data_IF_640696442275
#
_entry.id   IF_640696442275
#
_cell.length_a   1.000
_cell.length_b   1.000
_cell.length_c   1.000
_cell.angle_alpha   90.00
_cell.angle_beta   90.00
_cell.angle_gamma   90.00
#
_symmetry.space_group_name_H-M   'P 1'
#
loop_
_entity.id
_entity.type
_entity.pdbx_description
1 polymer ?
#
# COMPACT_ATOMS: atom_id res chain seq x y z
N UNK A 1 -24.64 -12.10 -30.83
CA UNK A 1 -24.94 -11.62 -29.50
C UNK A 1 -26.69 -11.31 -29.44
N UNK A 2 -27.44 -11.30 -30.50
CA UNK A 2 -29.01 -11.10 -30.16
C UNK A 2 -29.70 -12.23 -29.35
N UNK A 3 -28.77 -13.02 -29.58
CA UNK A 3 -29.95 -14.63 -28.77
C UNK A 3 -29.45 -14.63 -27.35
N UNK A 4 -29.21 -13.11 -26.40
CA UNK A 4 -28.73 -13.68 -25.34
C UNK A 4 -29.81 -12.38 -24.64
N UNK A 5 -30.53 -11.38 -25.45
CA UNK A 5 -31.58 -10.37 -25.11
C UNK A 5 -31.21 -9.45 -24.75
N UNK A 6 -29.71 -9.19 -24.70
CA UNK A 6 -29.40 -7.74 -24.73
C UNK A 6 -29.69 -7.13 -25.41
N UNK A 7 -30.29 -5.78 -25.58
CA UNK A 7 -30.31 -4.20 -26.57
C UNK A 7 -28.95 -3.45 -26.30
N UNK A 8 -27.92 -4.18 -27.10
CA UNK A 8 -26.71 -3.33 -27.22
C UNK A 8 -26.56 -2.03 -28.27
N UNK A 9 -26.29 -0.48 -27.82
CA UNK A 9 -26.33 0.57 -28.01
C UNK A 9 -25.71 0.68 -29.18
N UNK A 10 -25.97 0.86 -30.57
CA UNK A 10 -24.59 1.25 -31.30
C UNK A 10 -23.92 2.59 -31.25
N UNK A 11 -24.35 3.22 -30.67
CA UNK A 11 -23.37 4.68 -30.31
C UNK A 11 -22.35 4.40 -29.34
N UNK A 12 -22.80 3.10 -28.79
CA UNK A 12 -21.31 2.95 -27.53
C UNK A 12 -20.64 1.92 -28.17
N UNK A 13 -20.86 1.56 -29.18
CA UNK A 13 -19.72 0.45 -29.86
C UNK A 13 -18.50 1.40 -29.93
N UNK A 14 -17.36 0.41 -29.67
CA UNK A 14 -16.21 1.23 -30.15
C UNK A 14 -15.16 0.29 -30.81
N UNK A 15 -14.36 0.57 -31.78
CA UNK A 15 -13.76 -0.15 -32.76
C UNK A 15 -12.55 -0.59 -31.81
N UNK A 16 -12.05 -1.79 -32.00
CA UNK A 16 -10.72 -2.63 -31.11
C UNK A 16 -9.71 -0.93 -31.12
N UNK A 17 -8.51 -0.94 -30.31
CA UNK A 17 -7.80 0.03 -30.17
C UNK A 17 -6.72 -0.52 -29.40
N UNK A 18 -5.82 -0.31 -29.27
CA UNK A 18 -4.57 -0.76 -28.20
C UNK A 18 -5.14 0.31 -26.89
N UNK A 19 -5.39 0.68 -26.71
CA UNK A 19 -5.52 1.78 -26.18
C UNK A 19 -7.42 2.07 -25.70
N UNK A 20 -8.20 1.47 -25.06
CA UNK A 20 -9.85 1.08 -25.11
C UNK A 20 -10.15 1.86 -23.51
N UNK A 21 -11.48 2.59 -23.69
CA UNK A 21 -11.81 2.84 -22.04
C UNK A 21 -13.37 2.57 -22.12
N UNK A 22 -13.43 1.98 -21.01
CA UNK A 22 -14.91 1.25 -20.58
C UNK A 22 -15.09 1.87 -19.44
N UNK A 23 -16.39 1.68 -18.99
CA UNK A 23 -16.47 2.49 -17.28
C UNK A 23 -16.35 3.67 -16.64
N UNK A 24 -15.37 4.59 -17.61
CA UNK A 24 -14.42 5.66 -16.70
C UNK A 24 -12.66 5.39 -16.50
N UNK A 25 -12.58 4.16 -17.33
CA UNK A 25 -11.25 3.54 -17.11
C UNK A 25 -10.54 3.40 -18.48
N UNK A 26 -9.03 3.61 -18.91
CA UNK A 26 -8.71 2.83 -19.35
C UNK A 26 -8.01 1.91 -19.70
N UNK A 27 -7.92 0.82 -20.18
CA UNK A 27 -7.20 -0.17 -20.41
C UNK A 27 -6.16 0.12 -21.75
N UNK A 28 -5.11 0.15 -21.16
CA UNK A 28 -3.81 0.24 -21.99
C UNK A 28 -3.29 -1.27 -22.54
N UNK A 29 -3.55 -1.91 -23.91
CA UNK A 29 -3.00 -2.85 -24.16
C UNK A 29 -1.63 -2.63 -25.08
N UNK A 30 -0.92 -1.06 -24.82
CA UNK A 30 0.35 -1.06 -26.00
C UNK A 30 1.03 -2.16 -25.49
N UNK A 31 1.86 -2.31 -24.28
CA UNK A 31 2.86 -3.19 -23.76
C UNK A 31 2.09 -4.64 -24.13
N UNK A 32 1.30 -5.08 -24.29
CA UNK A 32 0.66 -6.81 -24.50
C UNK A 32 1.54 -7.58 -24.85
N UNK A 33 1.62 -7.39 -26.39
CA UNK A 33 2.52 -8.30 -26.91
C UNK A 33 3.63 -8.36 -26.89
N UNK A 34 4.19 -7.26 -26.39
CA UNK A 34 6.02 -7.07 -25.54
C UNK A 34 6.31 -7.77 -24.50
N UNK A 35 5.33 -7.12 -23.22
CA UNK A 35 5.31 -7.72 -21.59
C UNK A 35 4.34 -8.27 -21.29
N UNK A 36 3.51 -8.90 -21.93
CA UNK A 36 1.79 -9.58 -21.65
C UNK A 36 1.43 -9.08 -20.64
N UNK A 37 1.07 -7.88 -20.80
CA UNK A 37 0.88 -6.21 -19.78
C UNK A 37 0.06 -6.23 -20.01
N UNK A 38 -1.18 -5.81 -18.84
CA UNK A 38 -2.56 -5.00 -19.29
C UNK A 38 -2.39 -3.84 -18.25
N UNK A 39 -2.23 -2.61 -18.66
CA UNK A 39 -2.49 -1.74 -17.77
C UNK A 39 -3.57 -1.06 -17.61
N UNK A 40 -4.86 -0.22 -16.57
CA UNK A 40 -5.67 -0.47 -16.06
C UNK A 40 -5.60 1.14 -15.11
N UNK A 41 -5.71 2.23 -16.02
CA UNK A 41 -5.63 3.82 -15.77
C UNK A 41 -6.84 4.46 -15.58
N UNK A 42 -7.04 5.27 -14.72
CA UNK A 42 -8.37 6.67 -14.13
C UNK A 42 -8.04 7.20 -15.61
N UNK A 43 -8.85 7.66 -16.27
CA UNK A 43 -9.17 8.79 -17.46
C UNK A 43 -8.52 10.46 -16.70
N UNK A 44 -8.00 10.35 -17.91
CA UNK A 44 -6.93 12.10 -17.19
C UNK A 44 -8.34 12.91 -16.64
N UNK A 45 -9.52 13.60 -17.07
CA UNK A 45 -10.00 14.15 -17.13
C UNK A 45 -10.81 14.00 -15.71
N UNK A 46 -11.05 12.47 -15.25
CA UNK A 46 -11.87 12.20 -13.99
C UNK A 46 -10.79 12.24 -12.98
N UNK A 47 -9.34 11.90 -13.05
CA UNK A 47 -7.94 12.10 -12.14
C UNK A 47 -7.92 12.98 -11.93
N UNK A 48 -8.27 14.96 -13.06
CA UNK A 48 -7.65 15.93 -13.11
C UNK A 48 -9.47 16.77 -12.07
N UNK A 49 -10.07 15.83 -12.27
CA UNK A 49 -11.57 16.67 -11.92
C UNK A 49 -11.46 16.14 -10.19
N UNK A 50 -11.14 14.78 -9.91
CA UNK A 50 -11.55 14.31 -8.37
C UNK A 50 -9.79 15.23 -7.35
N UNK A 51 -8.74 15.48 -8.20
CA UNK A 51 -7.45 16.32 -7.36
C UNK A 51 -8.15 17.62 -7.41
N UNK A 52 -8.98 18.58 -8.47
CA UNK A 52 -9.14 19.63 -8.49
C UNK A 52 -10.26 19.52 -7.35
N UNK A 53 -11.11 18.95 -6.87
CA UNK A 53 -12.11 18.76 -5.59
C UNK A 53 -11.52 18.61 -4.56
N UNK A 54 -10.33 17.88 -4.03
CA UNK A 54 -9.56 17.45 -2.74
C UNK A 54 -8.55 19.17 -3.05
N UNK A 55 -8.28 19.55 -3.62
CA UNK A 55 -7.48 20.57 -3.46
C UNK A 55 -8.12 21.41 -3.31
N UNK A 56 -9.39 21.68 -3.69
CA UNK A 56 -11.12 22.74 -3.31
C UNK A 56 -11.01 22.73 -1.90
N UNK A 57 -11.21 21.29 -1.60
CA UNK A 57 -12.18 21.58 -0.13
C UNK A 57 -10.33 21.39 0.35
N UNK A 58 -8.90 21.42 0.38
CA UNK A 58 -8.26 22.10 1.14
C UNK A 58 -7.87 23.40 1.20
N UNK A 59 -8.47 24.35 0.18
CA UNK A 59 -7.99 25.85 0.37
C UNK A 59 -9.28 26.24 1.10
N UNK A 60 -10.94 25.54 0.91
CA UNK A 60 -11.60 25.81 1.85
C UNK A 60 -11.80 25.55 3.64
N UNK A 61 -10.63 24.71 3.55
CA UNK A 61 -10.56 24.27 4.78
C UNK A 61 -11.87 23.86 5.64
N UNK A 62 -12.81 23.05 4.67
CA UNK A 62 -14.21 22.38 4.72
C UNK A 62 -14.18 21.15 4.19
N UNK A 63 -14.87 20.40 4.79
CA UNK A 63 -15.38 19.20 3.97
C UNK A 63 -16.78 18.78 5.05
N UNK A 64 -17.97 19.13 4.29
CA UNK A 64 -19.13 19.21 4.79
C UNK A 64 -19.45 17.32 4.91
N UNK A 65 -20.37 16.36 5.27
CA UNK A 65 -20.94 14.86 5.42
C UNK A 65 -21.48 14.45 3.76
N UNK A 66 -22.08 15.74 3.21
CA UNK A 66 -22.79 15.44 1.65
C UNK A 66 -21.63 15.11 0.71
N UNK A 67 -20.28 16.07 0.57
CA UNK A 67 -19.28 16.29 0.03
C UNK A 67 -18.04 15.45 0.09
N UNK A 68 -18.40 15.18 1.55
CA UNK A 68 -17.65 13.39 1.86
C UNK A 68 -17.93 12.13 0.84
N UNK A 69 -19.53 11.92 1.50
CA UNK A 69 -19.91 10.99 0.46
C UNK A 69 -19.40 10.67 -1.05
N UNK A 70 -19.80 11.78 -1.53
CA UNK A 70 -19.80 12.03 -2.87
C UNK A 70 -17.94 12.09 -3.74
N UNK A 71 -17.28 12.51 -2.69
CA UNK A 71 -16.19 12.23 -2.88
C UNK A 71 -15.42 11.36 -2.88
N UNK A 72 -15.78 10.25 -1.24
CA UNK A 72 -15.36 9.12 -0.96
C UNK A 72 -15.61 7.84 -2.30
N UNK A 73 -17.20 8.56 -3.03
CA UNK A 73 -17.53 7.21 -3.90
C UNK A 73 -16.44 7.26 -5.19
N UNK A 74 -15.78 8.99 -5.58
CA UNK A 74 -15.18 9.13 -6.76
C UNK A 74 -13.39 8.51 -6.50
N UNK A 75 -13.07 8.31 -5.09
CA UNK A 75 -11.93 8.26 -4.94
C UNK A 75 -11.88 6.70 -5.02
N UNK A 76 -12.44 6.22 -3.93
CA UNK A 76 -12.75 4.56 -3.93
C UNK A 76 -12.37 4.05 -5.34
N UNK A 77 -13.63 4.53 -6.38
CA UNK A 77 -13.30 4.09 -7.79
C UNK A 77 -12.24 4.50 -8.34
N UNK A 78 -11.24 5.47 -7.97
CA UNK A 78 -9.99 5.62 -9.03
C UNK A 78 -8.50 4.88 -7.91
N UNK A 79 -8.92 4.64 -7.05
CA UNK A 79 -8.04 3.21 -5.68
C UNK A 79 -8.00 2.15 -6.88
N UNK A 80 -8.86 1.92 -7.01
CA UNK A 80 -9.03 0.49 -8.07
C UNK A 80 -8.31 0.56 -9.37
N UNK A 81 -8.02 1.63 -9.86
CA UNK A 81 -7.02 1.80 -10.86
C UNK A 81 -5.41 2.05 -10.35
N UNK A 82 -5.29 2.31 -9.12
CA UNK A 82 -3.67 2.11 -8.56
C UNK A 82 -3.55 0.64 -8.42
N UNK A 83 -1.99 0.50 -8.03
CA UNK A 83 -1.05 -0.63 -7.69
C UNK A 83 -1.73 -1.05 -6.19
N UNK A 84 -2.02 -2.32 -6.03
CA UNK A 84 -2.24 -2.73 -4.58
C UNK A 84 -3.21 -2.21 -4.27
N UNK A 85 -3.06 -1.89 -2.70
CA UNK A 85 -4.13 -1.42 -1.77
C UNK A 85 -3.70 0.05 -1.44
N UNK A 86 -3.11 1.13 -1.80
CA UNK A 86 -2.09 1.87 -1.57
C UNK A 86 -2.77 2.71 -0.93
N UNK A 87 -4.03 3.42 -1.58
CA UNK A 87 -5.20 4.45 -1.54
C UNK A 87 -6.08 4.31 -0.34
N UNK A 88 -6.24 3.08 -0.02
CA UNK A 88 -7.27 2.55 1.12
C UNK A 88 -6.93 3.26 2.06
N UNK A 89 -5.98 3.25 2.98
CA UNK A 89 -5.24 4.21 4.24
C UNK A 89 -5.60 5.83 3.98
N UNK A 90 -5.66 6.03 2.86
CA UNK A 90 -6.59 7.40 2.90
C UNK A 90 -8.17 8.34 3.00
N UNK A 91 -8.42 6.35 2.54
CA UNK A 91 -10.13 6.90 2.52
C UNK A 91 -10.75 6.86 3.87
N UNK A 92 -10.27 6.59 4.68
CA UNK A 92 -11.00 6.33 5.79
C UNK A 92 -11.28 7.77 6.72
N UNK A 93 -10.25 8.42 6.70
CA UNK A 93 -11.02 9.58 7.04
C UNK A 93 -12.31 10.65 6.27
N UNK A 94 -11.63 10.22 4.91
CA UNK A 94 -13.16 11.17 4.04
C UNK A 94 -14.31 10.22 4.38
N UNK A 95 -14.29 8.53 4.76
CA UNK A 95 -15.11 7.81 4.68
C UNK A 95 -16.23 7.87 6.19
N UNK A 96 -15.51 8.10 7.12
CA UNK A 96 -16.06 8.72 8.95
C UNK A 96 -17.01 10.32 8.64
N UNK A 97 -16.32 10.78 7.43
CA UNK A 97 -16.54 12.09 8.00
C UNK A 97 -18.39 12.46 7.21
N UNK A 98 -18.52 11.33 6.66
CA UNK A 98 -19.72 10.90 6.10
C UNK A 98 -20.93 10.71 7.15
N UNK A 99 -20.50 10.24 7.89
CA UNK A 99 -21.49 10.19 9.38
C UNK A 99 -21.12 11.27 10.18
N UNK A 100 -20.43 12.11 10.71
CA UNK A 100 -20.31 12.86 11.59
C UNK A 100 -21.68 13.62 11.78
N UNK A 101 -22.08 14.05 13.05
CA UNK A 101 -23.22 14.42 12.91
C UNK A 101 -23.14 16.46 12.66
N UNK A 102 -24.21 17.37 12.61
CA UNK A 102 -24.02 18.55 12.01
C UNK A 102 -22.89 19.18 13.26
N UNK A 103 -22.46 20.02 12.53
CA UNK A 103 -20.98 20.71 13.38
C UNK A 103 -20.25 21.39 12.63
N UNK A 104 -19.27 21.78 12.97
CA UNK A 104 -17.63 22.86 12.18
C UNK A 104 -16.87 21.44 11.27
N UNK A 105 -17.64 21.30 10.02
CA UNK A 105 -17.13 20.85 9.15
C UNK A 105 -15.75 21.32 8.41
N UNK A 106 -14.93 21.91 9.62
CA UNK A 106 -13.60 22.57 9.31
C UNK A 106 -12.50 20.72 9.46
N UNK A 107 -11.32 21.18 8.24
CA UNK A 107 -10.79 19.84 8.01
C UNK A 107 -10.02 19.38 9.33
N UNK A 108 -10.06 18.37 9.93
CA UNK A 108 -9.43 17.81 11.18
C UNK A 108 -7.50 17.77 10.21
N UNK A 109 -6.80 17.24 11.54
CA UNK A 109 -5.52 16.67 11.32
C UNK A 109 -5.69 15.71 10.17
N UNK A 110 -6.70 14.47 10.57
CA UNK A 110 -6.63 13.31 10.04
C UNK A 110 -6.90 13.52 8.49
N UNK A 111 -8.08 14.40 8.61
CA UNK A 111 -8.29 15.05 6.90
C UNK A 111 -7.19 15.35 5.73
N UNK A 112 -6.54 16.11 6.77
CA UNK A 112 -5.68 17.11 5.82
C UNK A 112 -4.66 16.49 5.27
N UNK A 113 -4.17 15.06 6.54
CA UNK A 113 -3.14 14.08 6.29
C UNK A 113 -3.75 12.90 5.01
N UNK A 114 -4.72 12.76 4.82
CA UNK A 114 -5.43 11.90 3.99
C UNK A 114 -5.60 12.53 2.86
N UNK A 115 -6.08 13.84 2.72
CA UNK A 115 -5.78 14.51 1.55
C UNK A 115 -4.97 14.79 0.84
N UNK A 116 -4.01 15.14 1.75
CA UNK A 116 -2.27 15.13 0.95
C UNK A 116 -2.01 13.85 0.39
N UNK A 117 -2.00 12.90 1.65
CA UNK A 117 -1.91 11.24 0.87
C UNK A 117 -2.21 11.33 -0.26
N UNK A 118 -3.50 11.16 -0.54
CA UNK A 118 -4.51 11.34 -1.93
C UNK A 118 -3.95 12.01 -3.09
N UNK A 119 -4.42 12.72 -3.04
CA UNK A 119 -3.50 14.04 -4.04
C UNK A 119 -1.63 13.16 -4.70
N UNK A 120 -0.67 13.42 -3.56
CA UNK A 120 0.42 12.88 -3.46
C UNK A 120 0.32 11.54 -4.55
N UNK A 121 -0.49 9.89 -4.45
CA UNK A 121 -1.08 8.85 -4.90
C UNK A 121 -1.22 9.37 -6.03
N UNK A 122 -2.31 10.04 -5.90
CA UNK A 122 -3.41 9.80 -7.50
C UNK A 122 -2.44 10.60 -8.68
N UNK A 123 -1.08 11.38 -8.34
CA UNK A 123 0.18 11.95 -9.01
C UNK A 123 1.06 11.05 -9.63
N UNK A 124 1.74 10.50 -8.44
CA UNK A 124 2.62 9.20 -8.50
C UNK A 124 2.53 8.11 -8.68
N UNK A 125 1.46 7.67 -8.13
CA UNK A 125 1.16 6.35 -7.95
C UNK A 125 1.29 5.63 -9.40
N UNK A 126 2.08 4.72 -9.60
CA UNK A 126 1.79 3.47 -11.38
C UNK A 126 0.42 3.17 -10.95
N UNK A 127 -0.44 3.08 -12.43
CA UNK A 127 -1.65 2.27 -12.47
C UNK A 127 -1.02 0.64 -12.26
N UNK A 128 -2.81 0.11 -12.37
CA UNK A 128 -3.04 -1.37 -12.26
C UNK A 128 -2.20 -1.75 -13.03
N UNK A 129 -1.15 -2.59 -12.69
CA UNK A 129 -0.71 -3.49 -13.84
C UNK A 129 -1.31 -5.46 -13.59
N UNK A 130 -1.88 -5.62 -14.63
CA UNK A 130 -2.42 -7.27 -15.02
C UNK A 130 -1.50 -8.23 -15.68
N UNK A 131 -1.00 -8.58 -14.98
CA UNK A 131 -0.10 -9.56 -15.73
C UNK A 131 -0.74 -11.08 -16.60
N UNK A 132 -0.69 -11.18 -17.46
CA UNK A 132 -1.97 -11.94 -18.84
C UNK A 132 -1.19 -13.62 -18.90
N UNK A 133 0.33 -13.32 -18.84
CA UNK A 133 1.23 -14.46 -19.07
C UNK A 133 2.11 -14.49 -17.63
N UNK A 134 1.73 -15.16 -16.52
CA UNK A 134 2.16 -15.55 -15.49
C UNK A 134 2.65 -17.20 -15.72
N UNK A 135 2.12 -17.72 -16.80
CA UNK A 135 1.83 -19.05 -17.01
C UNK A 135 3.56 -19.82 -16.40
N UNK A 136 3.51 -20.62 -14.86
CA UNK A 136 4.49 -21.42 -14.59
C UNK A 136 5.61 -20.72 -13.62
N UNK A 137 5.64 -19.47 -13.35
CA UNK A 137 6.51 -19.26 -12.77
C UNK A 137 6.08 -19.09 -11.25
N UNK A 138 6.43 -20.01 -10.29
CA UNK A 138 5.53 -19.80 -8.83
C UNK A 138 5.85 -18.64 -8.32
N UNK A 139 5.38 -18.21 -7.12
CA UNK A 139 5.06 -16.91 -6.28
C UNK A 139 6.63 -17.34 -5.37
N UNK A 140 7.27 -16.00 -5.00
CA UNK A 140 8.17 -15.94 -4.31
C UNK A 140 7.04 -16.36 -2.83
N UNK A 141 7.85 -16.91 -1.96
CA UNK A 141 7.64 -17.20 -0.33
C UNK A 141 8.29 -16.13 0.69
N UNK A 142 7.51 -14.76 1.24
CA UNK A 142 8.01 -14.39 2.16
C UNK A 142 7.12 -14.34 3.57
N UNK A 143 8.12 -14.77 4.00
CA UNK A 143 7.35 -15.34 5.97
C UNK A 143 7.85 -13.64 6.93
N UNK A 144 6.81 -12.95 7.22
CA UNK A 144 7.24 -12.12 8.36
C UNK A 144 6.61 -12.22 10.09
N UNK A 145 7.75 -11.72 10.75
CA UNK A 145 7.08 -11.67 12.63
C UNK A 145 7.73 -10.61 12.74
N UNK A 146 6.98 -10.91 13.73
CA UNK A 146 7.25 -9.42 14.89
C UNK A 146 7.76 -10.03 16.49
N UNK A 147 9.02 -10.11 17.30
CA UNK A 147 8.51 -10.46 18.89
C UNK A 147 9.22 -8.82 19.47
N UNK A 148 8.29 -9.41 21.07
CA UNK A 148 7.91 -7.78 21.71
C UNK A 148 8.78 -9.09 23.07
N UNK A 149 9.75 -8.55 23.46
CA UNK A 149 9.94 -9.31 25.04
C UNK A 149 10.30 -7.88 26.01
N UNK A 150 9.55 -7.61 27.19
CA UNK A 150 9.93 -6.27 28.24
C UNK A 150 11.16 -6.56 28.52
N UNK A 151 11.56 -7.89 29.11
CA UNK A 151 12.88 -8.57 29.90
C UNK A 151 13.99 -9.04 28.69
N UNK A 152 13.87 -8.22 27.45
CA UNK A 152 14.88 -7.99 26.65
C UNK A 152 15.67 -7.18 26.22
N UNK A 153 16.69 -6.93 25.95
CA UNK A 153 17.37 -5.70 25.31
C UNK A 153 17.70 -6.73 23.79
N UNK A 154 17.64 -5.90 22.63
CA UNK A 154 16.35 -4.89 22.22
C UNK A 154 14.75 -5.55 23.04
N UNK A 155 14.24 -5.07 23.57
CA UNK A 155 12.97 -5.41 23.38
C UNK A 155 12.33 -5.73 21.93
N UNK A 156 12.20 -4.78 21.40
CA UNK A 156 11.43 -5.38 20.11
C UNK A 156 12.31 -5.85 18.89
N UNK A 157 12.04 -6.73 18.06
CA UNK A 157 12.59 -7.36 17.16
C UNK A 157 12.12 -7.98 15.92
N UNK A 158 12.23 -7.98 14.71
CA UNK A 158 11.90 -8.01 13.22
C UNK A 158 12.39 -9.37 12.84
N UNK A 159 11.67 -10.47 12.65
CA UNK A 159 12.42 -11.39 11.49
C UNK A 159 11.28 -11.37 10.01
N UNK A 160 12.53 -11.93 9.21
CA UNK A 160 11.67 -11.96 7.55
C UNK A 160 12.71 -13.10 6.93
N UNK A 161 11.97 -14.42 6.50
CA UNK A 161 12.38 -15.23 5.25
C UNK A 161 11.94 -15.12 4.16
N UNK A 162 12.43 -15.53 3.02
CA UNK A 162 12.28 -15.28 1.77
C UNK A 162 12.91 -16.39 0.71
N UNK A 163 12.07 -17.16 0.15
CA UNK A 163 12.03 -18.31 -0.56
C UNK A 163 11.78 -17.91 -1.98
N UNK A 164 12.47 -17.91 -2.61
CA UNK A 164 12.95 -17.77 -4.00
C UNK A 164 13.24 -19.23 -4.49
N UNK A 165 11.42 -19.54 -5.63
CA UNK A 165 11.71 -20.65 -6.41
C UNK A 165 13.24 -20.73 -7.50
N UNK A 166 13.61 -22.38 -6.93
CA UNK A 166 14.81 -22.63 -8.00
C UNK A 166 16.30 -22.12 -7.36
N UNK A 167 16.24 -21.35 -5.82
CA UNK A 167 17.06 -21.02 -5.30
C UNK A 167 16.89 -22.21 -4.00
N UNK A 168 18.44 -23.02 -3.69
CA UNK A 168 17.89 -24.10 -2.73
C UNK A 168 18.07 -23.37 -1.34
N UNK A 169 19.02 -22.29 -0.98
CA UNK A 169 19.54 -21.48 0.26
C UNK A 169 18.02 -20.41 0.32
N UNK A 170 17.23 -20.46 1.27
CA UNK A 170 16.36 -19.24 1.68
C UNK A 170 17.10 -17.72 2.05
N UNK A 171 16.87 -16.40 1.90
CA UNK A 171 17.27 -15.56 2.60
C UNK A 171 16.64 -15.16 3.77
N UNK A 172 17.16 -14.81 4.78
CA UNK A 172 16.77 -14.43 5.98
C UNK A 172 17.67 -12.94 6.36
N UNK A 173 16.85 -12.13 7.18
CA UNK A 173 16.65 -10.65 7.89
C UNK A 173 16.63 -11.04 9.62
N UNK A 174 17.07 -10.30 10.17
CA UNK A 174 16.44 -9.72 11.81
C UNK A 174 17.24 -9.09 11.91
N UNK A 175 16.24 -7.68 12.70
CA UNK A 175 16.95 -6.41 13.32
C UNK A 175 15.90 -5.81 14.50
N UNK A 176 16.66 -5.41 15.68
CA UNK A 176 16.12 -4.69 15.96
C UNK A 176 15.02 -3.40 15.84
N UNK A 177 13.83 -3.61 16.23
CA UNK A 177 12.99 -1.82 15.69
C UNK A 177 13.57 -0.67 16.23
N UNK A 178 14.43 0.24 15.54
CA UNK A 178 14.67 1.17 16.09
C UNK A 178 13.97 2.22 16.85
N UNK A 179 14.61 2.55 17.33
CA UNK A 179 14.17 3.68 18.94
C UNK A 179 13.42 4.69 18.25
N UNK A 180 13.69 5.28 17.15
CA UNK A 180 13.35 6.34 16.73
C UNK A 180 11.72 5.81 15.88
N UNK A 181 11.68 5.05 15.06
CA UNK A 181 10.86 4.22 15.27
C UNK A 181 9.74 4.38 16.24
N UNK A 182 10.09 3.44 17.35
CA UNK A 182 9.18 3.22 18.23
C UNK A 182 8.74 4.11 19.49
N UNK A 183 9.37 5.12 19.22
CA UNK A 183 9.33 6.62 19.85
C UNK A 183 7.76 7.54 18.52
N UNK A 184 8.14 7.37 17.67
CA UNK A 184 6.85 7.85 17.06
C UNK A 184 5.66 7.19 17.26
N UNK A 185 5.18 5.54 17.64
CA UNK A 185 3.92 4.80 17.73
C UNK A 185 3.54 5.77 18.99
N UNK A 186 2.39 5.74 19.74
CA UNK A 186 1.33 5.94 20.74
C UNK A 186 1.94 5.52 21.64
N UNK A 187 2.41 5.59 22.65
CA UNK A 187 2.62 4.65 23.80
C UNK A 187 1.22 3.96 24.04
N UNK A 188 1.51 2.53 24.61
CA UNK A 188 -0.02 1.89 24.51
C UNK A 188 1.11 0.47 25.38
N UNK A 189 0.13 -0.04 26.02
CA UNK A 189 0.18 -1.44 26.82
C UNK A 189 1.01 -2.68 26.40
N UNK A 190 0.28 -3.03 25.00
CA UNK A 190 0.63 -4.26 24.22
C UNK A 190 0.72 -3.58 22.70
N UNK A 191 2.32 -3.35 22.20
CA UNK A 191 3.16 -2.74 20.65
C UNK A 191 2.58 -3.94 20.11
N UNK A 192 3.08 -5.56 19.79
CA UNK A 192 3.03 -6.08 19.05
C UNK A 192 2.45 -6.22 17.72
N UNK A 193 1.71 -6.42 17.73
CA UNK A 193 1.12 -5.44 16.20
C UNK A 193 1.68 -4.94 15.42
N UNK A 194 2.03 -3.63 15.82
CA UNK A 194 3.01 -2.67 15.44
C UNK A 194 4.17 -3.31 14.86
N UNK A 195 4.90 -4.18 15.94
CA UNK A 195 6.36 -4.64 15.43
C UNK A 195 5.99 -5.83 14.14
N UNK A 196 5.24 -6.62 14.08
CA UNK A 196 4.43 -7.31 13.16
C UNK A 196 4.05 -6.93 11.96
N UNK A 197 3.53 -5.48 12.05
CA UNK A 197 3.17 -4.91 11.12
C UNK A 197 4.71 -4.17 10.29
N UNK A 198 5.78 -3.88 11.34
CA UNK A 198 7.13 -3.15 11.23
C UNK A 198 7.74 -3.90 9.82
N UNK A 199 7.66 -4.90 10.04
CA UNK A 199 8.87 -6.73 9.94
C UNK A 199 8.03 -6.82 8.00
N UNK A 200 7.19 -6.18 7.84
CA UNK A 200 6.60 -6.37 6.26
C UNK A 200 7.15 -5.41 5.42
N UNK A 201 7.62 -3.94 5.90
CA UNK A 201 8.12 -2.66 5.45
C UNK A 201 9.88 -2.88 5.54
N UNK A 202 10.38 -3.70 6.70
CA UNK A 202 11.92 -4.38 6.64
C UNK A 202 12.08 -5.31 5.92
N UNK A 203 11.57 -6.20 5.68
CA UNK A 203 11.47 -7.27 4.69
C UNK A 203 11.23 -6.82 2.91
N UNK A 204 10.66 -5.97 2.57
CA UNK A 204 10.86 -5.43 1.54
C UNK A 204 11.26 -4.07 1.29
N UNK A 205 11.72 -4.00 1.85
CA UNK A 205 13.38 -3.17 1.84
C UNK A 205 14.41 -3.82 1.64
N UNK A 206 14.82 -5.12 2.32
CA UNK A 206 16.01 -5.67 2.86
C UNK A 206 15.86 -7.10 1.53
N UNK A 207 15.10 -7.61 1.13
CA UNK A 207 14.83 -8.22 0.15
C UNK A 207 14.63 -7.72 -1.35
N UNK A 208 14.47 -6.24 -1.38
CA UNK A 208 14.02 -5.66 -2.57
C UNK A 208 14.90 -5.85 -4.14
N UNK A 209 15.90 -6.47 -4.37
CA UNK A 209 16.88 -6.73 -5.58
C UNK A 209 15.79 -8.10 -6.19
N UNK A 210 15.36 -8.91 -4.88
CA UNK A 210 14.40 -10.32 -5.41
C UNK A 210 13.22 -9.85 -5.56
N UNK A 211 12.51 -8.86 -5.02
CA UNK A 211 11.25 -8.57 -5.29
C UNK A 211 10.84 -7.76 -6.22
N UNK A 212 11.61 -7.41 -7.22
CA UNK A 212 11.32 -6.30 -8.21
C UNK A 212 10.49 -6.90 -9.25
N UNK A 213 8.94 -6.44 -9.39
CA UNK A 213 7.95 -7.26 -10.53
C UNK A 213 7.90 -8.91 -10.20
N UNK A 214 7.35 -9.00 -9.44
CA UNK A 214 7.57 -10.43 -8.90
C UNK A 214 6.02 -10.31 -8.10
N UNK A 215 5.96 -11.93 -8.19
CA UNK A 215 4.48 -12.00 -7.30
C UNK A 215 5.54 -12.80 -6.11
N UNK A 216 4.60 -12.51 -5.38
CA UNK A 216 4.74 -12.32 -3.61
C UNK A 216 3.41 -12.88 -2.61
N UNK A 217 3.94 -14.69 -2.23
CA UNK A 217 2.33 -14.69 -1.32
C UNK A 217 3.44 -14.60 0.45
N UNK A 218 2.62 -13.74 0.47
CA UNK A 218 3.48 -12.88 2.02
C UNK A 218 2.53 -13.39 3.21
N UNK A 219 3.36 -14.46 4.08
CA UNK A 219 2.63 -14.83 5.25
C UNK A 219 2.91 -14.07 6.45
N UNK A 220 1.79 -13.66 7.25
CA UNK A 220 1.70 -13.81 8.65
C UNK A 220 0.99 -14.31 9.68
N UNK A 221 1.65 -14.21 10.83
CA UNK A 221 0.51 -15.16 11.83
C UNK A 221 -0.24 -14.62 12.93
N UNK A 222 -0.25 -12.92 12.70
CA UNK A 222 -0.59 -12.20 13.71
C UNK A 222 -1.90 -11.68 12.94
N UNK A 223 -3.20 -11.80 13.18
CA UNK A 223 -4.55 -12.05 12.86
C UNK A 223 -5.23 -10.59 12.55
N UNK A 224 -4.44 -9.43 13.30
CA UNK A 224 -4.95 -7.96 13.25
C UNK A 224 -3.69 -7.67 12.69
N UNK A 225 -2.40 -7.82 12.49
CA UNK A 225 -1.47 -7.47 11.28
C UNK A 225 -2.11 -7.70 9.88
N UNK A 226 -2.43 -9.05 9.69
CA UNK A 226 -3.42 -9.60 8.49
C UNK A 226 -4.42 -9.27 8.37
N UNK A 227 -5.06 -9.14 9.39
CA UNK A 227 -6.54 -7.92 8.72
C UNK A 227 -6.09 -6.54 8.04
N UNK A 228 -5.35 -5.76 8.51
CA UNK A 228 -4.90 -4.55 8.37
C UNK A 228 -4.64 -4.49 7.08
N UNK A 229 -3.28 -5.73 6.78
CA UNK A 229 -2.26 -5.38 5.57
C UNK A 229 -3.55 -5.92 4.33
N UNK A 230 -4.29 -6.90 4.58
CA UNK A 230 -5.78 -7.50 3.42
C UNK A 230 -6.45 -6.45 3.28
N UNK A 231 -6.80 -5.83 4.47
CA UNK A 231 -8.23 -4.72 4.03
C UNK A 231 -6.83 -2.83 3.32
N UNK A 232 -5.91 -3.24 3.55
CA UNK A 232 -5.36 -1.74 3.43
C UNK A 232 -5.25 -0.90 4.36
N UNK A 233 -6.26 -0.82 5.43
CA UNK A 233 -6.34 0.50 6.38
C UNK A 233 -6.51 -0.70 7.55
N UNK A 234 -6.18 0.41 8.53
CA UNK A 234 -6.73 -0.17 10.11
C UNK A 234 -7.82 1.29 10.88
N UNK A 235 -8.11 0.85 11.95
CA UNK A 235 -8.69 2.02 12.86
C UNK A 235 -7.87 2.34 14.12
N UNK A 236 -6.61 2.40 13.91
CA UNK A 236 -5.59 2.65 14.63
C UNK A 236 -4.19 3.46 13.85
N UNK A 237 -4.18 4.83 14.24
CA UNK A 237 -2.85 5.91 13.58
C UNK A 237 -2.05 5.05 13.42
N UNK A 238 -1.48 4.21 14.11
CA UNK A 238 0.08 4.05 14.10
C UNK A 238 0.25 2.24 12.92
N UNK A 239 -0.92 1.96 12.92
CA UNK A 239 -0.54 0.69 11.76
C UNK A 239 -1.57 1.00 10.88
N UNK A 240 -2.09 2.77 10.27
CA UNK A 240 -2.42 3.19 9.21
C UNK A 240 -1.05 3.26 8.49
N UNK A 241 -0.25 3.98 9.51
CA UNK A 241 0.83 4.50 8.66
C UNK A 241 1.63 3.67 8.34
N UNK A 242 1.95 2.19 9.03
CA UNK A 242 2.57 1.04 8.61
C UNK A 242 2.25 -0.12 7.29
N UNK A 243 0.79 0.30 7.69
CA UNK A 243 0.19 -0.66 6.22
C UNK A 243 -0.15 0.46 5.16
N UNK A 244 0.06 1.72 5.11
CA UNK A 244 0.43 2.68 4.08
C UNK A 244 1.92 2.64 3.31
N UNK A 245 2.64 2.38 4.66
CA UNK A 245 3.91 2.61 4.43
C UNK A 245 4.18 0.79 3.14
N UNK A 246 3.93 -0.56 3.66
CA UNK A 246 3.92 -1.45 3.13
C UNK A 246 3.42 -1.77 1.95
N UNK A 247 2.15 -1.01 1.73
CA UNK A 247 1.43 -0.98 0.05
C UNK A 247 2.52 0.38 -0.92
N UNK A 248 3.16 0.99 -0.04
CA UNK A 248 3.96 2.38 -0.86
C UNK A 248 5.08 0.99 -1.30
N UNK A 249 5.34 0.84 -0.67
CA UNK A 249 6.75 -0.52 -0.97
C UNK A 249 6.58 -1.12 -2.16
N UNK A 250 5.59 -1.75 -1.94
CA UNK A 250 5.00 -2.98 -2.65
C UNK A 250 4.54 -2.54 -4.22
N UNK A 251 3.79 -1.26 -4.32
CA UNK A 251 4.27 -0.52 -5.51
C UNK A 251 5.25 -0.22 -5.99
N UNK A 252 6.10 0.05 -5.25
CA UNK A 252 7.47 1.00 -5.99
C UNK A 252 8.27 -0.08 -6.46
N UNK A 253 8.00 -1.41 -5.73
CA UNK A 253 8.16 -2.70 -6.31
C UNK A 253 7.99 -3.40 -7.46
N UNK A 254 6.50 -2.65 -7.89
CA UNK A 254 5.41 -3.51 -8.30
C UNK A 254 5.55 -5.04 -8.02
N UNK A 255 5.68 -5.49 -6.89
CA UNK A 255 5.30 -6.74 -7.00
C UNK A 255 4.36 -6.63 -6.51
N UNK A 256 3.50 -8.19 -7.03
CA UNK A 256 1.47 -8.21 -6.54
C UNK A 256 2.08 -9.11 -5.76
N UNK A 257 1.85 -8.54 -4.32
CA UNK A 257 1.71 -9.21 -3.48
C UNK A 257 0.47 -10.03 -2.70
N UNK A 258 0.07 -11.24 -2.58
CA UNK A 258 -0.84 -11.95 -1.96
C UNK A 258 -0.63 -12.21 -0.35
N UNK A 259 -1.60 -11.80 0.94
CA UNK A 259 -1.47 -11.82 1.92
C UNK A 259 -1.69 -13.02 2.49
N UNK A 260 -1.65 -13.49 3.05
CA UNK A 260 -2.38 -15.07 3.92
C UNK A 260 -1.66 -14.99 5.17
N UNK A 261 -2.35 -16.40 5.63
CA UNK A 261 -2.04 -16.47 7.40
C UNK A 261 -1.63 -18.24 7.54
N UNK A 262 -0.41 -17.77 8.41
CA UNK A 262 0.41 -19.20 8.72
C UNK A 262 -0.02 -19.43 10.34
N UNK A 263 -0.01 -20.26 10.40
CA UNK A 263 -0.19 -20.66 12.14
C UNK A 263 1.27 -20.72 12.35
N UNK A 264 1.06 -19.57 13.75
CA UNK A 264 2.62 -19.45 14.58
C UNK A 264 3.50 -20.65 14.36
N UNK A 265 3.69 -21.39 15.08
CA UNK A 265 4.41 -22.88 15.19
C UNK A 265 4.59 -23.30 13.46
N UNK A 266 4.29 -22.56 12.74
CA UNK A 266 4.64 -22.69 11.77
C UNK A 266 5.27 -21.75 10.52
N UNK A 267 5.60 -20.77 11.69
CA UNK A 267 6.34 -19.26 10.86
C UNK A 267 7.34 -19.37 10.74
N UNK A 268 8.18 -19.96 10.08
CA UNK A 268 9.54 -19.67 9.84
C UNK A 268 10.28 -18.62 10.01
N UNK A 269 9.95 -17.53 10.34
CA UNK A 269 10.32 -16.48 10.15
C UNK A 269 10.21 -16.08 12.14
N UNK A 270 9.87 -16.81 12.78
CA UNK A 270 9.78 -16.88 14.26
C UNK A 270 11.07 -16.71 14.95
N UNK A 271 11.71 -17.62 14.59
CA UNK A 271 13.11 -17.76 14.82
C UNK A 271 13.66 -16.33 14.94
N UNK A 272 14.38 -16.07 13.28
CA UNK A 272 14.83 -14.90 13.50
C UNK A 272 14.20 -13.08 13.81
N UNK A 273 13.29 -13.46 14.25
CA UNK A 273 12.38 -12.36 14.87
C UNK A 273 12.81 -12.57 16.67
N UNK A 274 13.39 -13.96 17.23
CA UNK A 274 13.51 -14.03 18.43
C UNK A 274 14.94 -14.20 18.54
N UNK A 275 16.18 -13.39 17.98
CA UNK A 275 17.73 -13.74 17.25
C UNK A 275 17.61 -15.18 17.87
N UNK A 276 17.26 -15.80 17.46
CA UNK A 276 17.24 -17.33 16.92
C UNK A 276 17.69 -17.95 15.64
N UNK A 277 18.48 -18.90 14.71
CA UNK A 277 18.92 -19.28 13.93
C UNK A 277 19.13 -20.77 13.75
N UNK A 278 19.22 -21.28 14.88
CA UNK A 278 20.07 -22.84 14.88
C UNK A 278 19.17 -23.71 13.87
N UNK A 279 18.15 -23.60 13.85
CA UNK A 279 16.65 -24.71 13.11
C UNK A 279 16.98 -24.15 11.36
N UNK A 280 16.82 -23.02 11.57
CA UNK A 280 17.22 -22.17 10.32
C UNK A 280 18.12 -22.42 9.19
N UNK A 281 19.19 -21.97 10.08
CA UNK A 281 20.64 -22.50 9.62
C UNK A 281 20.81 -23.84 9.35
N UNK A 282 20.54 -24.80 10.41
CA UNK A 282 20.88 -25.97 10.22
C UNK A 282 19.87 -26.65 9.44
N UNK A 283 18.70 -26.76 9.06
CA UNK A 283 17.77 -27.72 8.56
C UNK A 283 17.83 -26.56 6.94
N UNK A 284 17.96 -25.46 6.70
CA UNK A 284 17.63 -24.86 5.60
C UNK A 284 19.03 -24.14 4.94
N UNK A 285 20.35 -24.50 5.78
CA UNK A 285 21.43 -23.48 5.40
C UNK A 285 20.67 -21.86 5.08
N UNK A 286 20.38 -21.19 5.12
CA UNK A 286 19.74 -19.76 5.16
C UNK A 286 20.12 -18.23 4.93
N UNK A 287 20.53 -17.95 4.13
CA UNK A 287 21.65 -17.18 3.94
C UNK A 287 21.45 -15.59 4.51
N UNK A 288 22.14 -14.98 5.60
CA UNK A 288 21.73 -13.42 5.82
C UNK A 288 21.67 -12.62 5.38
N UNK A 289 21.10 -11.61 5.08
CA UNK A 289 20.93 -10.35 4.40
C UNK A 289 20.97 -9.78 5.68
N UNK A 290 21.46 -8.26 5.84
CA UNK A 290 21.58 -6.94 6.51
C UNK A 290 20.89 -6.83 6.28
N UNK A 291 19.89 -5.93 7.66
CA UNK A 291 18.46 -5.37 7.04
C UNK A 291 18.82 -4.07 6.87
N UNK A 292 17.92 -3.33 5.48
CA UNK A 292 18.32 -2.09 5.18
C UNK A 292 17.00 -1.17 5.90
N UNK A 293 17.03 -0.25 6.74
CA UNK A 293 16.40 0.69 8.06
C UNK A 293 16.06 1.87 7.54
N UNK A 294 17.30 2.46 6.59
CA UNK A 294 17.48 4.11 6.38
C UNK A 294 15.76 4.77 6.02
N UNK A 295 15.38 3.71 5.00
CA UNK A 295 14.38 4.52 4.65
C UNK A 295 12.95 4.75 5.56
N UNK A 296 13.07 3.93 6.56
CA UNK A 296 12.32 3.33 7.56
C UNK A 296 12.32 4.42 8.78
N UNK A 297 13.64 4.60 9.20
CA UNK A 297 14.11 5.63 10.34
C UNK A 297 13.46 7.10 10.22
N UNK A 298 13.69 7.24 8.55
CA UNK A 298 13.65 8.91 7.86
C UNK A 298 11.71 9.02 7.37
N UNK A 299 10.75 7.88 8.32
CA UNK A 299 9.60 8.21 7.85
C UNK A 299 8.91 9.88 8.60
N UNK A 300 8.06 10.40 7.76
CA UNK A 300 7.48 11.55 8.00
C UNK A 300 7.05 12.06 9.59
N UNK A 301 7.34 12.74 10.51
CA UNK A 301 6.94 12.94 11.57
C UNK A 301 4.54 12.97 11.23
N UNK A 302 4.46 11.83 12.33
CA UNK A 302 2.97 11.92 11.91
C UNK A 302 2.07 13.40 12.61
N UNK A 303 3.00 14.12 12.95
CA UNK A 303 2.79 15.24 13.66
C UNK A 303 2.48 16.72 12.47
N UNK A 304 3.24 16.59 11.61
CA UNK A 304 3.06 17.59 10.15
C UNK A 304 2.27 16.80 9.16
N UNK A 305 1.51 16.87 8.18
CA UNK A 305 1.37 16.80 6.98
C UNK A 305 2.10 17.31 5.96
N UNK A 306 2.56 18.74 6.59
CA UNK A 306 3.46 19.08 5.29
C UNK A 306 4.70 18.75 4.67
N UNK A 307 5.16 17.99 5.91
CA UNK A 307 6.52 17.37 5.55
C UNK A 307 6.24 16.15 4.71
N UNK A 308 4.76 15.45 4.64
CA UNK A 308 4.67 14.55 3.90
C UNK A 308 5.00 14.90 2.20
N UNK A 309 4.32 15.88 1.85
CA UNK A 309 4.18 16.07 0.35
C UNK A 309 4.46 17.55 0.27
N UNK A 310 4.92 18.28 0.44
CA UNK A 310 5.58 19.55 0.11
C UNK A 310 4.53 20.69 0.23
N UNK A 311 4.66 21.57 0.72
CA UNK A 311 3.72 22.61 0.61
C UNK A 311 2.88 22.82 -0.27
N UNK A 312 1.53 23.86 0.03
CA UNK A 312 0.50 24.02 -0.59
C UNK A 312 0.88 24.71 -2.23
N UNK A 313 2.14 25.24 -2.22
CA UNK A 313 2.52 25.57 -3.42
C UNK A 313 3.07 25.36 -4.30
N UNK A 314 3.47 24.11 -3.70
CA UNK A 314 3.67 22.54 -5.12
C UNK A 314 2.46 22.45 -5.56
N UNK A 315 1.20 22.17 -4.52
CA UNK A 315 -0.02 21.95 -5.44
C UNK A 315 -1.05 22.65 -5.98
N UNK A 316 -0.60 24.01 -5.78
CA UNK A 316 -0.86 25.53 -6.69
C UNK A 316 -0.39 25.01 -7.99
N UNK A 317 0.81 24.82 -8.16
CA UNK A 317 1.43 24.31 -8.92
C UNK A 317 1.15 23.55 -10.39
N UNK A 318 1.10 22.69 -9.48
CA UNK A 318 0.44 20.97 -10.24
C UNK A 318 -0.72 20.87 -10.42
N UNK A 319 -1.64 21.88 -9.85
CA UNK A 319 -3.13 22.13 -10.35
C UNK A 319 -2.60 23.11 -11.29
N UNK A 320 -2.10 24.06 -11.47
CA UNK A 320 -2.55 24.88 -12.78
C UNK A 320 -1.33 24.04 -14.01
N UNK A 321 -0.70 23.14 -13.70
CA UNK A 321 -0.25 22.23 -14.94
C UNK A 321 -1.13 20.97 -14.88
N UNK A 322 -1.83 20.96 -14.52
CA UNK A 322 -2.90 19.85 -15.00
C UNK A 322 -4.49 20.51 -15.59
N UNK A 323 -4.70 21.67 -15.55
CA UNK A 323 -5.43 22.37 -16.25
C UNK A 323 -5.31 22.61 -17.66
N UNK A 324 -3.59 22.72 -17.83
CA UNK A 324 -2.85 23.11 -19.05
C UNK A 324 -2.52 21.78 -19.92
N UNK A 325 -3.10 20.37 -19.35
CA UNK A 325 -3.37 19.26 -20.19
C UNK A 325 -4.62 18.91 -20.78
N UNK A 326 -5.49 19.80 -20.07
CA UNK A 326 -7.21 19.42 -20.09
C UNK A 326 -7.44 20.71 -21.45
#
# INVERSE_FOLDING_TARGET
MKSCGFILDPGKSQIPASVWNALGVAFDMQTLRAQSKLFVKPRTKRLVNVIGELLQVWMDNRLTPSQAARLFGKLDFLNQTLFGKVGRTGLLPIKKRQYEASGNHGLTFELKAAISWLVELLVTCPPREISLHDAGKPPLLLYTDGSSNPNRDPMHVVGAVLFIPGQEKPLYTACPVPDEVVSQWIPAKQQIHLVELFAGPVALDTFRPYLFDQRVIHFVDNSSALGALVKGYSNNSDCVRLVADYWLRTAALRATAYIDRVESKSNISDEPSRLCYDELMAQLGAVFLPPVLESLKKGPSQRDPSLWFGGVDRWKKLRDSLLLIC
#
